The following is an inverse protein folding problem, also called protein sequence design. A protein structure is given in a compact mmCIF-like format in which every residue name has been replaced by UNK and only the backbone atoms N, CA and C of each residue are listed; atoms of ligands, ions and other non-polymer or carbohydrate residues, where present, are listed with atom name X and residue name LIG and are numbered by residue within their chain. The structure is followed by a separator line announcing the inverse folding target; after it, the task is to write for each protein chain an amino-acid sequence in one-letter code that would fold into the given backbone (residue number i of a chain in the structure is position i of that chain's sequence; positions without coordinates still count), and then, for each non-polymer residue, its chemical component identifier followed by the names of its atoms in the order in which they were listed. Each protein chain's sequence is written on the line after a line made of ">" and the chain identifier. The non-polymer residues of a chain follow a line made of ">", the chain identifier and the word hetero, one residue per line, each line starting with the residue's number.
data_IF_206354610234
#
_entry.id   IF_206354610234
#
_cell.length_a   1.000
_cell.length_b   1.000
_cell.length_c   1.000
_cell.angle_alpha   90.00
_cell.angle_beta   90.00
_cell.angle_gamma   90.00
#
_symmetry.space_group_name_H-M   'P 1'
#
loop_
_entity.id
_entity.type
_entity.pdbx_description
1 polymer ?
#
# COMPACT_ATOMS: atom_id res chain seq x y z
N UNK A 1 -17.37 -13.23 -4.39
CA UNK A 1 -17.44 -12.75 -2.92
C UNK A 1 -17.55 -13.68 -1.89
N UNK A 2 -16.48 -14.66 -1.18
CA UNK A 2 -16.73 -15.46 -0.80
C UNK A 2 -17.13 -15.20 0.88
N UNK A 3 -18.44 -14.84 0.88
CA UNK A 3 -19.08 -14.75 2.38
C UNK A 3 -18.49 -15.35 3.34
N UNK A 4 -18.36 -16.59 2.70
CA UNK A 4 -17.50 -18.07 3.82
C UNK A 4 -16.60 -17.42 4.41
N UNK A 5 -15.59 -16.82 3.60
CA UNK A 5 -14.08 -16.74 3.72
C UNK A 5 -13.83 -15.56 4.85
N UNK A 6 -14.89 -14.45 4.47
CA UNK A 6 -15.03 -12.89 5.77
C UNK A 6 -15.35 -13.35 6.51
N UNK A 7 -16.12 -14.52 6.73
CA UNK A 7 -16.55 -15.16 8.25
C UNK A 7 -15.92 -15.86 8.93
N UNK A 8 -15.32 -16.32 8.24
CA UNK A 8 -13.89 -17.15 8.67
C UNK A 8 -12.96 -16.52 9.19
N UNK A 9 -12.20 -15.36 8.41
CA UNK A 9 -11.20 -14.66 9.13
C UNK A 9 -11.82 -13.39 10.38
N UNK A 10 -13.11 -12.81 9.90
CA UNK A 10 -14.10 -12.53 11.23
C UNK A 10 -13.76 -13.18 12.70
N UNK A 11 -14.31 -14.50 12.65
CA UNK A 11 -14.05 -15.07 13.50
C UNK A 11 -12.87 -15.43 14.12
N UNK A 12 -11.73 -15.77 13.38
CA UNK A 12 -10.73 -16.36 13.78
C UNK A 12 -9.87 -15.03 14.08
N UNK A 13 -10.26 -13.79 13.72
CA UNK A 13 -9.50 -12.48 14.35
C UNK A 13 -10.39 -12.47 15.60
N UNK A 14 -11.74 -12.20 15.97
CA UNK A 14 -12.19 -12.25 17.21
C UNK A 14 -11.85 -13.02 18.19
N UNK A 15 -11.52 -14.27 17.79
CA UNK A 15 -10.77 -15.42 18.66
C UNK A 15 -9.50 -15.06 18.84
N UNK A 16 -8.79 -14.22 18.18
CA UNK A 16 -7.12 -13.76 18.37
C UNK A 16 -7.57 -12.88 19.45
N UNK A 17 -8.34 -11.94 19.25
CA UNK A 17 -8.70 -10.42 20.02
C UNK A 17 -9.10 -11.02 21.41
N UNK A 18 -9.82 -11.91 21.81
CA UNK A 18 -10.43 -12.26 22.89
C UNK A 18 -9.20 -13.19 23.65
N UNK A 19 -8.47 -13.96 22.83
CA UNK A 19 -7.33 -14.75 23.34
C UNK A 19 -6.22 -13.71 23.82
N UNK A 20 -5.93 -12.98 22.91
CA UNK A 20 -5.05 -11.92 22.97
C UNK A 20 -5.49 -10.69 24.64
N UNK A 21 -6.92 -10.68 24.97
CA UNK A 21 -7.25 -9.87 25.53
C UNK A 21 -6.80 -10.36 27.17
N UNK A 22 -7.22 -11.96 27.20
CA UNK A 22 -7.07 -12.76 28.42
C UNK A 22 -6.23 -12.96 28.78
N UNK A 23 -5.34 -13.14 27.62
CA UNK A 23 -3.24 -13.41 28.15
C UNK A 23 -2.81 -12.75 28.41
N UNK A 24 -2.79 -11.12 28.48
CA UNK A 24 -1.95 -10.25 28.46
C UNK A 24 -1.45 -10.23 29.97
N UNK A 25 -0.19 -10.26 30.15
CA UNK A 25 1.06 -10.72 31.37
C UNK A 25 0.74 -8.76 32.10
N UNK A 26 1.27 -8.82 33.09
CA UNK A 26 1.12 -7.63 33.85
C UNK A 26 2.22 -6.69 33.60
N UNK A 27 1.92 -5.20 33.35
CA UNK A 27 3.23 -4.82 32.41
C UNK A 27 4.36 -4.47 33.51
N UNK A 28 4.38 -4.49 34.67
CA UNK A 28 5.06 -4.38 35.39
C UNK A 28 6.36 -5.50 35.65
N UNK A 29 6.07 -6.52 35.04
CA UNK A 29 7.28 -8.14 34.89
C UNK A 29 8.01 -7.57 34.08
N UNK A 30 9.41 -7.67 34.10
CA UNK A 30 10.91 -7.91 33.20
C UNK A 30 10.28 -9.40 32.23
N UNK A 31 9.84 -10.42 32.58
CA UNK A 31 9.66 -11.64 31.88
C UNK A 31 8.33 -11.38 31.16
N UNK A 32 7.30 -10.52 31.31
CA UNK A 32 6.40 -9.94 30.55
C UNK A 32 6.54 -11.22 28.59
N UNK A 33 7.70 -10.12 28.61
CA UNK A 33 8.25 -10.34 26.78
C UNK A 33 8.23 -11.64 26.71
N UNK A 34 8.69 -12.68 27.24
CA UNK A 34 8.38 -14.28 27.14
C UNK A 34 7.37 -14.97 27.81
N UNK A 35 6.33 -14.09 27.58
CA UNK A 35 5.34 -14.82 28.62
C UNK A 35 4.76 -15.79 27.26
N UNK A 36 3.79 -16.76 27.36
CA UNK A 36 3.06 -17.48 26.71
C UNK A 36 1.76 -16.76 26.17
N UNK A 37 1.68 -15.78 26.86
CA UNK A 37 0.22 -14.82 25.87
C UNK A 37 1.27 -14.39 24.58
N UNK A 38 1.97 -13.55 25.20
CA UNK A 38 2.41 -12.72 24.27
C UNK A 38 3.07 -13.32 22.91
N UNK A 39 4.13 -14.75 23.15
CA UNK A 39 4.26 -15.53 22.09
C UNK A 39 3.09 -15.93 21.44
N UNK A 40 2.14 -16.40 21.54
CA UNK A 40 0.78 -16.84 21.07
C UNK A 40 0.60 -15.76 20.43
N UNK A 41 0.29 -14.29 20.70
CA UNK A 41 -0.12 -13.53 20.03
C UNK A 41 0.59 -12.61 19.00
N UNK A 42 2.11 -12.72 18.72
CA UNK A 42 2.90 -12.54 17.58
C UNK A 42 2.82 -14.05 16.69
N UNK A 43 2.43 -15.44 17.22
CA UNK A 43 2.31 -15.93 16.21
C UNK A 43 1.04 -16.53 15.71
N UNK A 44 -0.21 -15.93 16.45
CA UNK A 44 -1.28 -15.72 15.39
C UNK A 44 -1.32 -14.67 14.84
N UNK A 45 -0.42 -13.58 15.49
CA UNK A 45 -1.06 -12.64 14.01
C UNK A 45 0.12 -13.12 12.77
N UNK A 46 1.01 -13.40 12.75
CA UNK A 46 1.98 -14.06 11.51
C UNK A 46 1.32 -14.93 11.06
N UNK A 47 0.51 -16.09 11.77
CA UNK A 47 -0.55 -17.33 11.05
C UNK A 47 -1.29 -15.83 9.92
N UNK A 48 -1.99 -15.28 10.71
CA UNK A 48 -3.01 -14.31 10.08
C UNK A 48 -2.61 -13.55 8.83
N UNK A 49 -1.53 -12.80 9.31
CA UNK A 49 -0.98 -12.21 7.73
C UNK A 49 -0.80 -13.31 6.73
N UNK A 50 0.00 -14.11 7.08
CA UNK A 50 0.38 -14.94 6.05
C UNK A 50 -0.77 -15.92 5.25
N UNK A 51 -1.82 -16.30 6.22
CA UNK A 51 -3.36 -16.71 5.41
C UNK A 51 -3.82 -15.27 4.50
N UNK A 52 -3.87 -14.22 5.06
CA UNK A 52 -4.35 -13.19 4.45
C UNK A 52 -3.72 -12.55 2.85
N UNK A 53 -2.11 -12.58 3.24
CA UNK A 53 -1.44 -12.71 1.62
C UNK A 53 -1.87 -13.88 0.81
N UNK A 54 -1.91 -15.34 1.36
CA UNK A 54 -1.84 -16.78 0.35
C UNK A 54 -3.02 -16.19 -0.10
N UNK A 55 -4.19 -16.06 0.33
CA UNK A 55 -5.70 -15.39 0.11
C UNK A 55 -5.65 -14.62 -1.29
N UNK A 56 -5.20 -13.41 -0.62
CA UNK A 56 -5.43 -12.16 -1.23
C UNK A 56 -4.24 -12.29 -2.65
N UNK A 57 -3.05 -12.87 -2.84
CA UNK A 57 -2.73 -13.48 -4.29
C UNK A 57 -3.43 -13.67 -4.55
N UNK A 58 -4.16 -14.98 -4.14
CA UNK A 58 -4.26 -16.75 -5.13
C UNK A 58 -5.70 -15.68 -5.49
N UNK A 59 -6.75 -15.00 -4.94
CA UNK A 59 -8.03 -14.80 -5.36
C UNK A 59 -7.90 -13.72 -5.99
N UNK A 60 -6.61 -12.56 -5.90
CA UNK A 60 -6.12 -11.99 -7.05
C UNK A 60 -5.93 -12.56 -8.37
N UNK A 61 -4.84 -13.16 -8.55
CA UNK A 61 -4.79 -13.79 -9.21
C UNK A 61 -5.67 -14.94 -9.81
N UNK A 62 -6.22 -15.75 -9.61
CA UNK A 62 -7.79 -16.40 -9.88
C UNK A 62 -8.83 -15.41 -10.65
N UNK A 63 -8.96 -14.55 -9.95
CA UNK A 63 -9.65 -13.21 -10.65
C UNK A 63 -9.37 -12.91 -12.07
N UNK A 64 -7.83 -12.94 -11.86
CA UNK A 64 -7.22 -12.36 -12.95
C UNK A 64 -7.40 -13.23 -14.49
N UNK A 65 -7.22 -14.14 -14.05
CA UNK A 65 -7.15 -15.35 -15.29
C UNK A 65 -8.97 -16.16 -15.38
N UNK A 66 -9.85 -16.14 -14.43
CA UNK A 66 -10.81 -16.44 -14.78
C UNK A 66 -11.77 -15.48 -15.28
N UNK A 67 -11.61 -14.05 -15.08
CA UNK A 67 -12.58 -13.07 -15.98
C UNK A 67 -12.27 -12.91 -17.39
N UNK A 68 -13.38 -12.90 -17.83
CA UNK A 68 -13.02 -12.86 -19.76
C UNK A 68 -12.58 -10.92 -19.69
N UNK A 69 -10.90 -11.31 -20.18
CA UNK A 69 -10.55 -9.78 -20.06
C UNK A 69 -9.70 -9.61 -19.03
N UNK A 70 -9.80 -10.03 -17.88
CA UNK A 70 -9.34 -9.69 -16.80
C UNK A 70 -7.79 -9.31 -16.51
N UNK A 71 -7.26 -10.34 -17.50
CA UNK A 71 -5.68 -10.01 -17.70
C UNK A 71 -5.33 -8.28 -18.45
N UNK A 72 -6.27 -8.49 -19.37
CA UNK A 72 -5.89 -7.35 -20.18
C UNK A 72 -6.26 -5.79 -19.32
N UNK A 73 -7.29 -5.76 -18.51
CA UNK A 73 -7.37 -4.76 -17.78
C UNK A 73 -6.35 -4.38 -16.36
N UNK A 74 -5.69 -5.33 -16.07
CA UNK A 74 -4.77 -5.45 -14.98
C UNK A 74 -3.66 -4.84 -15.68
N UNK A 75 -3.23 -5.22 -16.87
CA UNK A 75 -2.03 -5.17 -17.72
C UNK A 75 -2.53 -3.12 -18.21
N UNK A 76 -3.77 -3.26 -18.37
CA UNK A 76 -3.74 -1.37 -18.74
C UNK A 76 -3.68 -0.74 -17.57
N UNK A 77 -3.82 -1.26 -16.09
CA UNK A 77 -4.02 -0.72 -15.01
C UNK A 77 -2.34 -0.88 -14.82
N UNK A 78 -1.72 -1.68 -14.63
CA UNK A 78 -0.35 -1.25 -14.31
C UNK A 78 0.59 -0.47 -15.60
N UNK A 79 0.66 -0.65 -17.17
CA UNK A 79 0.76 0.17 -18.33
C UNK A 79 0.69 1.36 -17.94
N UNK A 80 -0.48 1.62 -17.52
CA UNK A 80 -1.03 3.19 -16.93
C UNK A 80 -0.46 3.92 -15.53
N UNK A 81 -0.07 2.91 -15.00
CA UNK A 81 0.51 3.52 -13.67
C UNK A 81 1.98 3.43 -14.38
N UNK A 82 2.84 2.24 -14.79
CA UNK A 82 3.89 2.52 -15.25
C UNK A 82 4.77 3.87 -16.23
N UNK A 83 3.51 4.11 -17.43
CA UNK A 83 3.58 5.10 -17.77
C UNK A 83 3.60 6.88 -17.19
N UNK A 84 3.04 6.85 -16.27
CA UNK A 84 3.17 7.69 -15.00
C UNK A 84 4.54 7.92 -14.28
N UNK A 85 5.06 6.50 -13.90
CA UNK A 85 6.15 6.67 -13.47
C UNK A 85 7.09 7.09 -14.35
N UNK A 86 6.74 6.94 -15.74
CA UNK A 86 8.11 7.46 -16.95
C UNK A 86 8.47 8.71 -16.95
N UNK A 87 6.63 9.31 -16.78
CA UNK A 87 6.78 10.99 -17.25
C UNK A 87 7.13 11.56 -15.93
N UNK A 88 6.67 10.91 -14.63
CA UNK A 88 7.44 11.45 -13.57
C UNK A 88 8.08 11.37 -12.94
N UNK A 89 9.46 10.50 -13.79
CA UNK A 89 11.01 10.34 -13.83
C UNK A 89 11.74 11.42 -14.77
N UNK A 90 10.80 11.58 -16.09
CA UNK A 90 11.16 12.35 -17.20
C UNK A 90 11.35 13.91 -17.11
N UNK A 91 10.07 14.59 -15.94
CA UNK A 91 9.72 15.59 -14.85
C UNK A 91 10.77 15.90 -14.42
N UNK A 92 11.92 14.76 -13.63
CA UNK A 92 12.13 14.74 -12.65
C UNK A 92 13.63 15.47 -12.86
N UNK A 93 14.29 16.54 -12.98
CA UNK A 93 15.50 17.04 -13.53
C UNK A 93 16.80 16.50 -12.64
N UNK A 94 17.93 16.05 -13.66
CA UNK A 94 19.11 15.84 -12.56
C UNK A 94 19.73 17.30 -12.33
N UNK A 95 19.32 18.08 -13.16
CA UNK A 95 19.97 19.53 -12.24
C UNK A 95 19.32 20.20 -11.60
N UNK A 96 18.16 19.88 -11.36
CA UNK A 96 17.28 20.30 -9.95
C UNK A 96 17.76 19.62 -8.86
N UNK A 97 17.98 18.19 -8.88
CA UNK A 97 18.31 17.61 -8.11
C UNK A 97 19.71 18.09 -7.47
N UNK A 98 20.61 18.32 -8.36
CA UNK A 98 21.82 18.66 -7.97
C UNK A 98 21.80 19.89 -7.01
N UNK A 99 21.28 20.97 -7.15
CA UNK A 99 20.17 22.15 -6.49
C UNK A 99 20.60 22.08 -5.07
N UNK A 100 19.40 20.46 -5.18
CA UNK A 100 18.99 20.13 -3.54
C UNK A 100 20.22 19.94 -3.31
N UNK A 101 20.94 18.69 -3.51
CA UNK A 101 22.22 18.01 -2.90
C UNK A 101 23.06 19.43 -2.46
N UNK A 102 23.19 20.43 -3.26
CA UNK A 102 23.97 21.40 -2.70
C UNK A 102 23.93 22.24 -1.38
N UNK A 103 22.10 22.34 -1.35
CA UNK A 103 21.52 22.92 -0.42
C UNK A 103 21.55 22.56 0.77
N UNK A 104 22.05 20.98 0.45
CA UNK A 104 22.13 19.97 1.99
C UNK A 104 23.40 19.51 2.43
N UNK A 105 24.11 20.02 1.40
CA UNK A 105 25.92 19.96 1.81
C UNK A 105 26.60 20.79 3.34
N UNK A 106 26.98 19.82 4.03
CA UNK A 106 27.59 20.13 5.37
C UNK A 106 26.29 20.16 6.26
N UNK A 107 24.81 19.62 6.04
CA UNK A 107 24.06 19.30 7.18
C UNK A 107 24.17 17.64 7.36
N UNK A 108 23.62 17.44 8.77
CA UNK A 108 23.64 15.92 9.29
C UNK A 108 23.22 14.88 7.96
N UNK A 109 22.41 15.48 6.88
CA UNK A 109 21.92 14.58 6.09
C UNK A 109 22.39 15.18 4.64
N UNK A 110 23.10 14.62 3.93
CA UNK A 110 23.75 14.78 2.89
C UNK A 110 23.23 13.86 1.40
N UNK A 111 21.84 14.07 0.89
CA UNK A 111 21.21 13.35 0.04
C UNK A 111 22.14 12.76 -0.89
N UNK A 112 21.77 11.84 -2.03
CA UNK A 112 22.52 12.00 -3.38
C UNK A 112 21.26 12.38 -4.39
N UNK A 113 22.11 12.93 -5.01
CA UNK A 113 21.42 13.47 -6.24
C UNK A 113 20.80 12.70 -7.03
N UNK A 114 20.72 11.01 -7.20
CA UNK A 114 19.71 9.88 -7.50
C UNK A 114 18.64 9.44 -6.35
N UNK A 115 18.88 9.96 -4.95
CA UNK A 115 17.75 10.12 -3.99
C UNK A 115 16.92 11.10 -4.23
N UNK A 116 17.36 11.82 -4.78
CA UNK A 116 16.43 13.31 -4.52
C UNK A 116 15.72 13.09 -6.01
N UNK A 117 16.27 12.70 -6.92
CA UNK A 117 15.73 13.00 -8.11
C UNK A 117 14.23 11.65 -8.17
N UNK A 118 14.63 10.45 -7.13
CA UNK A 118 13.79 9.69 -6.98
C UNK A 118 12.53 9.96 -6.53
N UNK A 119 12.63 10.98 -5.39
CA UNK A 119 11.74 11.31 -4.36
C UNK A 119 10.80 12.11 -5.34
N UNK A 120 11.98 13.16 -6.08
CA UNK A 120 11.19 14.56 -7.57
C UNK A 120 10.21 13.25 -8.32
N UNK A 121 10.60 12.32 -9.01
CA UNK A 121 9.88 10.77 -10.00
C UNK A 121 8.57 10.75 -8.60
N UNK A 122 8.55 9.94 -7.73
CA UNK A 122 7.86 9.97 -6.91
C UNK A 122 6.75 11.16 -6.60
N UNK A 123 7.20 12.38 -6.43
CA UNK A 123 6.13 13.24 -6.14
C UNK A 123 5.08 13.80 -7.22
N UNK A 124 6.20 14.22 -8.39
CA UNK A 124 5.77 14.37 -9.97
C UNK A 124 4.30 13.52 -10.36
N UNK A 125 4.50 11.93 -9.61
CA UNK A 125 3.82 10.38 -9.98
C UNK A 125 2.52 11.08 -9.16
N UNK A 126 2.58 11.35 -7.72
CA UNK A 126 1.38 11.18 -6.86
C UNK A 126 1.41 12.26 -6.83
N UNK A 127 1.66 13.71 -7.59
CA UNK A 127 0.53 14.95 -7.97
C UNK A 127 -0.14 14.78 -9.11
N UNK A 128 0.50 14.17 -10.27
CA UNK A 128 -0.27 13.67 -11.22
C UNK A 128 -1.39 12.77 -11.01
N UNK A 129 -0.97 11.47 -10.66
CA UNK A 129 -2.47 10.63 -9.91
C UNK A 129 -3.52 11.80 -9.15
N UNK A 130 -3.08 12.39 -8.53
CA UNK A 130 -4.35 13.22 -8.20
C UNK A 130 -4.37 14.43 -8.85
N UNK A 131 -3.97 14.76 -9.46
CA UNK A 131 -4.96 15.65 -10.73
C UNK A 131 -6.02 14.62 -11.29
N UNK A 132 -5.56 13.50 -12.38
CA UNK A 132 -6.28 12.30 -12.72
C UNK A 132 -7.79 11.74 -11.71
N UNK A 133 -7.23 11.77 -10.47
CA UNK A 133 -8.48 11.72 -9.68
C UNK A 133 -9.29 12.45 -9.35
N UNK A 134 -8.84 13.89 -8.79
CA UNK A 134 -9.91 14.60 -9.17
C UNK A 134 -10.51 15.31 -10.28
N UNK A 135 -9.98 15.15 -11.92
CA UNK A 135 -10.51 15.06 -12.60
C UNK A 135 -11.55 14.10 -13.58
N UNK A 136 -11.62 12.88 -12.58
CA UNK A 136 -12.17 11.84 -12.82
C UNK A 136 -13.75 11.47 -11.81
N UNK A 137 -13.59 12.90 -11.07
CA UNK A 137 -14.45 13.14 -10.15
C UNK A 137 -15.46 14.19 -10.66
N UNK A 138 -14.83 15.09 -10.99
CA UNK A 138 -15.36 16.57 -11.70
C UNK A 138 -15.87 16.33 -12.71
N UNK A 139 -15.67 15.34 -13.69
CA UNK A 139 -16.08 15.51 -14.91
C UNK A 139 -17.46 14.55 -15.16
N UNK A 140 -18.12 13.48 -14.30
CA UNK A 140 -19.22 12.95 -14.35
C UNK A 140 -19.66 13.81 -13.36
N UNK A 141 -19.41 14.35 -12.85
CA UNK A 141 -21.08 16.06 -11.80
C UNK A 141 -21.02 16.48 -12.59
N UNK A 142 -20.15 17.25 -13.42
CA UNK A 142 -20.17 18.53 -14.45
C UNK A 142 -21.20 18.00 -14.96
N UNK A 143 -21.03 16.70 -16.13
CA UNK A 143 -21.80 16.20 -17.24
C UNK A 143 -23.23 16.16 -16.68
N UNK A 144 -23.45 15.39 -15.33
CA UNK A 144 -24.60 15.25 -14.68
C UNK A 144 -25.80 16.45 -14.74
N UNK A 145 -25.12 17.72 -14.10
CA UNK A 145 -25.20 18.87 -14.25
C UNK A 145 -25.86 19.60 -15.18
N UNK A 146 -25.05 19.49 -16.21
CA UNK A 146 -25.35 19.89 -17.74
C UNK A 146 -26.61 19.05 -18.59
N UNK A 147 -26.72 17.76 -17.66
CA UNK A 147 -27.85 17.04 -17.85
C UNK A 147 -27.16 16.20 -19.33
N UNK A 148 -25.86 15.83 -19.45
CA UNK A 148 -25.85 15.09 -20.58
C UNK A 148 -24.96 14.17 -20.09
#
# INVERSE_FOLDING_TARGET
>A
MHKIIKYVLIVIGVVAAIASFFMMPDPADPEAINSAGISLMFALTWLLLAVATVLAVFWGLKKMVTTPGGLKKVLFSIGGLAVLFIIGYALSSGDEAQAVVETFKGKEIEPTAGTVKTIGMLLNVFFSMTAVAVLLMIIPGVKKLIGR
#
